data_IF_151028435221
#
_entry.id   IF_151028435221
#
_cell.length_a   1.000
_cell.length_b   1.000
_cell.length_c   1.000
_cell.angle_alpha   90.00
_cell.angle_beta   90.00
_cell.angle_gamma   90.00
#
_symmetry.space_group_name_H-M   'P 1'
#
loop_
_entity.id
_entity.type
_entity.pdbx_description
1 polymer ?
#
# COMPACT_ATOMS: atom_id res chain seq x y z
N UNK A 1 -73.01 -59.84 41.44
CA UNK A 1 -71.64 -59.58 42.86
C UNK A 1 -70.62 -59.42 42.01
N UNK A 2 -71.03 -57.73 41.13
CA UNK A 2 -70.36 -56.87 42.09
C UNK A 2 -68.86 -56.41 41.07
N UNK A 3 -68.71 -55.23 40.38
CA UNK A 3 -68.25 -54.06 40.83
C UNK A 3 -68.26 -53.40 39.15
N UNK A 4 -68.09 -51.54 38.95
CA UNK A 4 -68.00 -50.40 39.81
C UNK A 4 -68.00 -49.60 38.58
N UNK A 5 -68.19 -48.44 39.31
CA UNK A 5 -68.00 -47.00 38.43
C UNK A 5 -66.34 -46.96 38.02
N UNK A 6 -66.71 -46.62 36.65
CA UNK A 6 -65.29 -45.96 36.02
C UNK A 6 -65.13 -44.45 36.29
N UNK A 7 -64.37 -43.95 37.01
CA UNK A 7 -64.51 -42.66 37.67
C UNK A 7 -63.75 -41.74 36.75
N UNK A 8 -63.93 -40.51 36.87
CA UNK A 8 -63.52 -39.95 35.41
C UNK A 8 -62.41 -38.94 36.36
N UNK A 9 -61.35 -39.38 36.34
CA UNK A 9 -59.59 -39.05 37.09
C UNK A 9 -58.82 -39.25 35.93
N UNK A 10 -58.90 -38.51 34.29
CA UNK A 10 -57.87 -38.53 33.27
C UNK A 10 -57.64 -37.29 32.78
N UNK A 11 -58.57 -35.98 33.28
CA UNK A 11 -57.93 -34.82 32.39
C UNK A 11 -57.69 -33.72 33.53
N UNK A 12 -56.64 -33.81 33.90
CA UNK A 12 -55.58 -32.97 34.35
C UNK A 12 -54.34 -33.20 34.30
N UNK A 13 -53.93 -34.00 33.90
CA UNK A 13 -51.56 -34.46 33.42
C UNK A 13 -51.91 -33.70 32.01
N UNK A 14 -52.33 -33.67 31.05
CA UNK A 14 -51.92 -33.03 29.85
C UNK A 14 -51.92 -31.36 29.60
N UNK A 15 -52.81 -30.80 30.52
CA UNK A 15 -52.07 -29.34 30.42
C UNK A 15 -51.00 -28.53 30.93
N UNK A 16 -50.37 -28.92 31.62
CA UNK A 16 -48.95 -28.85 32.21
C UNK A 16 -47.77 -28.95 31.35
N UNK A 17 -48.21 -29.87 30.57
CA UNK A 17 -46.68 -30.58 29.82
C UNK A 17 -46.78 -29.75 28.52
N UNK A 18 -47.74 -29.70 27.98
CA UNK A 18 -47.82 -28.54 26.56
C UNK A 18 -47.14 -26.80 26.91
N UNK A 19 -47.65 -26.40 28.07
CA UNK A 19 -47.28 -25.09 28.00
C UNK A 19 -46.15 -25.16 28.21
N UNK A 20 -45.32 -25.89 29.01
CA UNK A 20 -43.75 -25.75 29.54
C UNK A 20 -42.43 -25.70 28.36
N UNK A 21 -43.45 -27.08 27.47
CA UNK A 21 -42.63 -27.05 26.02
C UNK A 21 -42.77 -25.81 25.16
N UNK A 22 -43.80 -24.68 24.56
CA UNK A 22 -43.87 -23.85 23.80
C UNK A 22 -43.15 -22.70 24.78
N UNK A 23 -43.21 -22.14 25.61
CA UNK A 23 -42.61 -21.60 26.38
C UNK A 23 -41.05 -21.83 26.24
N UNK A 24 -40.34 -23.00 26.38
CA UNK A 24 -38.97 -23.84 25.85
C UNK A 24 -38.76 -23.09 24.57
N UNK A 25 -39.78 -23.81 23.58
CA UNK A 25 -39.28 -23.44 22.34
C UNK A 25 -39.13 -21.99 22.13
N UNK A 26 -40.58 -21.17 22.08
CA UNK A 26 -40.26 -19.57 21.82
C UNK A 26 -38.74 -19.08 22.49
N UNK A 27 -38.47 -19.59 23.30
CA UNK A 27 -36.78 -18.62 24.17
C UNK A 27 -36.09 -19.38 23.09
N UNK A 28 -36.05 -20.63 22.75
CA UNK A 28 -34.70 -20.61 21.89
C UNK A 28 -34.86 -20.15 20.66
N UNK A 29 -36.00 -20.27 19.89
CA UNK A 29 -36.18 -19.84 18.60
C UNK A 29 -35.60 -17.66 18.63
N UNK A 30 -35.80 -17.69 19.51
CA UNK A 30 -35.91 -15.60 19.60
C UNK A 30 -34.48 -15.43 19.84
N UNK A 31 -33.64 -17.06 20.80
CA UNK A 31 -31.75 -16.53 21.14
C UNK A 31 -31.01 -16.58 19.86
N UNK A 32 -31.68 -17.91 18.97
CA UNK A 32 -31.46 -18.64 17.85
C UNK A 32 -31.20 -17.06 16.75
N UNK A 33 -32.40 -16.31 16.52
CA UNK A 33 -32.30 -15.39 15.19
C UNK A 33 -31.63 -14.20 15.40
N UNK A 34 -31.68 -13.93 16.88
CA UNK A 34 -30.66 -12.96 17.94
C UNK A 34 -29.57 -13.18 17.38
N UNK A 35 -29.05 -14.16 17.50
CA UNK A 35 -27.33 -14.73 17.73
C UNK A 35 -26.65 -14.27 15.84
N UNK A 36 -27.88 -14.67 15.73
CA UNK A 36 -27.66 -14.63 13.55
C UNK A 36 -27.43 -13.51 13.19
N UNK A 37 -28.64 -12.52 14.18
CA UNK A 37 -28.63 -10.51 13.61
C UNK A 37 -26.70 -10.24 13.92
N UNK A 38 -26.88 -10.70 15.25
CA UNK A 38 -25.55 -10.12 16.21
C UNK A 38 -24.29 -10.77 15.12
N UNK A 39 -24.26 -11.99 14.73
CA UNK A 39 -23.22 -12.41 13.31
C UNK A 39 -23.21 -11.71 12.70
N UNK A 40 -24.68 -11.40 11.71
CA UNK A 40 -24.19 -10.52 10.76
C UNK A 40 -23.79 -8.64 11.15
N UNK A 41 -24.29 -8.65 12.18
CA UNK A 41 -23.45 -7.21 12.71
C UNK A 41 -22.03 -7.54 12.87
N UNK A 42 -21.83 -8.24 13.63
CA UNK A 42 -20.29 -8.62 13.55
C UNK A 42 -19.54 -8.64 12.51
N UNK A 43 -19.89 -9.42 11.29
CA UNK A 43 -19.18 -9.89 9.86
C UNK A 43 -19.45 -8.00 9.24
N UNK A 44 -20.26 -7.72 9.48
CA UNK A 44 -20.18 -5.96 9.26
C UNK A 44 -19.64 -4.97 9.38
N UNK A 45 -19.35 -4.62 11.05
CA UNK A 45 -18.31 -4.30 11.73
C UNK A 45 -16.64 -4.54 11.70
N UNK A 46 -16.63 -5.82 11.29
CA UNK A 46 -15.12 -6.16 11.07
C UNK A 46 -15.05 -5.81 9.50
N UNK A 47 -15.41 -6.05 8.25
CA UNK A 47 -15.72 -5.53 7.41
C UNK A 47 -15.21 -3.55 6.97
N UNK A 48 -15.76 -3.29 7.98
CA UNK A 48 -15.41 -2.01 8.48
C UNK A 48 -14.40 -1.55 8.45
N UNK A 49 -13.78 -2.08 9.77
CA UNK A 49 -12.34 -1.67 10.43
C UNK A 49 -11.18 -2.42 9.86
N UNK A 50 -11.62 -2.99 8.18
CA UNK A 50 -10.19 -3.94 7.56
C UNK A 50 -10.10 -2.59 6.22
N UNK A 51 -10.71 -1.73 6.76
CA UNK A 51 -11.01 -0.68 5.60
C UNK A 51 -9.63 0.72 5.59
N UNK A 52 -9.13 0.45 7.06
CA UNK A 52 -8.45 1.43 6.89
C UNK A 52 -6.96 1.80 7.40
N UNK A 53 -6.69 0.82 6.80
CA UNK A 53 -5.03 0.85 6.69
C UNK A 53 -4.50 0.36 5.17
N UNK A 54 -4.70 1.23 4.35
CA UNK A 54 -3.37 1.06 3.54
C UNK A 54 -2.54 1.54 3.38
N UNK A 55 -0.83 1.21 3.44
CA UNK A 55 0.46 1.56 3.66
C UNK A 55 -0.24 2.97 2.93
N UNK A 56 0.48 4.04 3.02
CA UNK A 56 1.39 5.07 1.89
C UNK A 56 1.52 4.02 0.68
N UNK A 57 1.95 4.58 -0.55
CA UNK A 57 2.22 3.62 -1.87
C UNK A 57 3.82 4.14 -1.44
N UNK A 58 4.66 2.86 -1.57
CA UNK A 58 6.19 2.82 -1.58
C UNK A 58 6.31 1.91 -2.75
N UNK A 59 6.95 2.38 -3.90
CA UNK A 59 7.68 1.24 -4.75
C UNK A 59 9.18 1.49 -5.08
N UNK A 60 10.03 0.70 -4.82
CA UNK A 60 11.65 0.94 -5.61
C UNK A 60 11.58 -0.19 -6.45
N UNK A 61 12.01 0.03 -7.77
CA UNK A 61 12.57 -0.83 -8.53
C UNK A 61 14.04 -0.35 -9.00
N UNK A 62 14.62 -1.59 -9.09
CA UNK A 62 15.98 -1.50 -9.86
C UNK A 62 16.45 -0.46 -10.75
N UNK A 63 17.40 0.20 -11.86
CA UNK A 63 17.60 0.72 -12.88
C UNK A 63 19.15 0.77 -12.85
N UNK A 64 19.48 0.50 -14.62
CA UNK A 64 21.13 1.15 -15.04
C UNK A 64 20.83 2.41 -15.70
N UNK A 65 21.38 3.09 -14.78
CA UNK A 65 21.39 4.57 -15.53
C UNK A 65 22.68 5.09 -16.02
N UNK A 66 23.89 3.79 -16.45
CA UNK A 66 24.83 3.98 -17.61
C UNK A 66 24.33 3.98 -18.76
N UNK A 67 23.08 3.08 -18.65
CA UNK A 67 23.07 2.26 -20.47
C UNK A 67 21.23 3.38 -20.93
N UNK A 68 21.32 3.73 -21.62
CA UNK A 68 20.07 4.62 -22.80
C UNK A 68 18.75 3.46 -22.61
N UNK A 69 17.85 3.76 -23.17
CA UNK A 69 16.47 3.09 -22.88
C UNK A 69 16.24 2.54 -21.65
N UNK A 70 16.42 2.07 -20.67
CA UNK A 70 15.74 1.85 -19.99
C UNK A 70 14.84 1.78 -19.36
N UNK A 71 13.58 1.11 -18.91
CA UNK A 71 12.44 1.68 -18.61
C UNK A 71 12.33 0.55 -17.26
N UNK A 72 11.37 1.77 -16.51
CA UNK A 72 11.06 1.24 -15.08
C UNK A 72 9.94 1.44 -14.96
N UNK A 73 8.53 0.65 -14.71
CA UNK A 73 7.40 0.61 -14.33
C UNK A 73 6.58 0.32 -13.45
N UNK A 74 5.72 0.73 -13.17
CA UNK A 74 4.95 0.75 -11.43
C UNK A 74 3.51 0.98 -11.79
N UNK A 75 2.18 -0.10 -11.13
CA UNK A 75 1.86 0.58 -11.47
C UNK A 75 1.37 0.42 -9.72
N UNK A 76 0.40 1.14 -9.27
CA UNK A 76 -0.37 1.73 -7.84
C UNK A 76 -1.38 2.39 -7.76
N UNK A 77 -2.36 2.23 -6.48
CA UNK A 77 -3.48 3.42 -6.79
C UNK A 77 -3.24 4.11 -5.14
N UNK A 78 -3.86 5.23 -5.64
CA UNK A 78 -3.73 6.43 -4.83
C UNK A 78 -4.90 6.12 -4.36
N UNK A 79 -5.15 6.22 -2.71
CA UNK A 79 -6.66 6.36 -1.97
C UNK A 79 -6.79 7.91 -1.15
N UNK A 80 -5.98 8.39 -1.51
CA UNK A 80 -5.99 10.03 -0.92
C UNK A 80 -5.50 11.25 -1.72
N UNK A 81 -6.25 12.09 -2.08
CA UNK A 81 -5.04 13.19 -2.50
C UNK A 81 -4.22 14.09 -1.53
N UNK A 82 -2.66 13.80 -2.44
CA UNK A 82 -1.54 14.26 -1.99
C UNK A 82 -0.27 14.10 -2.68
N UNK A 83 0.59 14.94 -2.35
CA UNK A 83 1.98 15.38 -3.10
C UNK A 83 2.54 13.37 -2.77
N UNK A 84 3.33 13.06 -4.40
CA UNK A 84 4.08 12.05 -4.30
C UNK A 84 5.38 12.23 -4.95
N UNK A 85 6.40 11.68 -4.67
CA UNK A 85 7.46 12.01 -5.26
C UNK A 85 8.12 10.62 -6.16
N UNK A 86 8.60 11.38 -7.50
CA UNK A 86 9.34 9.97 -7.76
C UNK A 86 11.17 10.58 -8.13
N UNK A 87 11.96 9.84 -7.60
CA UNK A 87 12.68 9.95 -7.50
C UNK A 87 13.88 8.72 -7.52
N UNK A 88 15.47 9.18 -8.31
CA UNK A 88 16.50 8.49 -8.44
C UNK A 88 16.85 8.02 -6.75
N UNK A 89 17.39 6.85 -6.29
CA UNK A 89 18.14 6.73 -5.01
C UNK A 89 19.28 5.81 -5.74
N UNK A 90 20.49 6.57 -5.09
CA UNK A 90 21.81 5.66 -5.78
C UNK A 90 22.67 5.62 -4.23
N UNK A 91 22.82 4.08 -4.15
CA UNK A 91 23.64 3.22 -3.25
C UNK A 91 24.67 3.96 -2.82
N UNK A 92 24.78 4.47 -1.72
CA UNK A 92 25.71 5.08 -1.15
C UNK A 92 27.59 4.25 -0.76
N UNK A 93 28.43 4.76 -0.84
CA UNK A 93 29.88 4.54 -0.57
C UNK A 93 30.11 3.54 0.93
N UNK A 94 30.86 2.15 1.20
CA UNK A 94 30.41 2.47 2.98
C UNK A 94 32.26 2.81 3.21
N UNK A 95 33.01 3.38 2.25
CA UNK A 95 33.90 4.34 2.95
C UNK A 95 34.27 5.68 2.20
N UNK A 96 34.97 6.14 3.20
CA UNK A 96 34.63 7.97 2.95
C UNK A 96 35.29 8.98 1.61
N UNK A 97 36.14 7.98 1.25
CA UNK A 97 36.89 7.95 -0.18
C UNK A 97 35.78 7.28 -1.01
N UNK A 98 34.90 6.13 -1.32
CA UNK A 98 33.55 6.12 -2.09
C UNK A 98 33.25 7.36 -1.59
N UNK A 99 32.27 7.91 -0.48
CA UNK A 99 31.19 8.87 -0.36
C UNK A 99 32.12 10.07 -1.16
N UNK A 100 33.27 10.75 -1.27
CA UNK A 100 33.69 11.60 -1.76
C UNK A 100 33.98 11.34 -3.11
N UNK A 101 34.21 10.60 -3.83
CA UNK A 101 34.43 10.03 -5.45
C UNK A 101 33.04 10.14 -5.93
N UNK A 102 31.66 9.64 -5.18
CA UNK A 102 30.34 9.24 -5.73
C UNK A 102 29.57 10.95 -5.70
N UNK A 103 30.18 11.72 -4.47
CA UNK A 103 29.36 13.36 -4.57
C UNK A 103 29.87 13.64 -5.82
N UNK A 104 31.52 13.79 -6.45
CA UNK A 104 31.62 14.42 -7.80
C UNK A 104 30.96 14.08 -8.87
N UNK A 105 30.12 12.70 -8.57
CA UNK A 105 29.33 12.44 -9.74
C UNK A 105 27.79 12.71 -9.67
N UNK A 106 26.91 12.81 -8.32
CA UNK A 106 26.03 12.58 -7.71
C UNK A 106 25.77 14.19 -7.87
N UNK A 107 26.72 14.76 -7.21
CA UNK A 107 26.12 16.36 -6.99
C UNK A 107 25.85 16.09 -5.45
N UNK A 108 26.02 17.49 -4.79
CA UNK A 108 25.41 17.82 -3.66
C UNK A 108 24.44 19.65 -3.78
N UNK A 109 24.39 20.04 -2.91
CA UNK A 109 23.61 21.49 -2.01
C UNK A 109 25.15 22.31 -3.09
N UNK A 110 26.20 22.28 -3.51
CA UNK A 110 26.94 23.36 -4.05
C UNK A 110 27.44 22.99 -5.46
N UNK A 111 27.32 21.57 -5.72
CA UNK A 111 27.83 20.86 -7.13
C UNK A 111 26.27 20.35 -7.89
N UNK A 112 26.32 20.85 -9.00
CA UNK A 112 25.65 19.92 -9.89
C UNK A 112 25.22 18.20 -9.76
N UNK A 113 27.00 18.06 -10.28
CA UNK A 113 27.42 16.83 -10.53
C UNK A 113 26.55 16.26 -11.99
N UNK A 114 26.91 15.09 -12.14
CA UNK A 114 26.21 14.65 -13.77
C UNK A 114 25.27 14.70 -14.01
N UNK A 115 24.69 15.63 -15.06
CA UNK A 115 23.38 15.76 -15.48
C UNK A 115 22.62 14.41 -15.98
N UNK A 116 21.42 13.46 -15.61
CA UNK A 116 20.74 12.57 -16.24
C UNK A 116 19.49 12.80 -16.74
N UNK A 117 19.68 12.58 -18.32
CA UNK A 117 18.13 12.87 -18.86
C UNK A 117 17.58 11.51 -18.70
N UNK A 118 15.78 12.09 -18.41
CA UNK A 118 15.15 10.87 -18.21
C UNK A 118 13.74 11.26 -19.01
N UNK A 119 13.11 10.50 -19.33
CA UNK A 119 11.51 10.28 -19.47
C UNK A 119 10.84 9.68 -18.65
N UNK A 120 9.86 11.06 -17.51
CA UNK A 120 8.83 10.79 -17.16
C UNK A 120 7.44 10.53 -17.98
N UNK A 121 6.34 9.29 -17.86
CA UNK A 121 5.78 8.78 -17.80
C UNK A 121 4.55 8.72 -16.76
N UNK A 122 3.27 9.54 -16.50
CA UNK A 122 2.34 9.14 -15.36
C UNK A 122 0.81 9.09 -15.89
N UNK A 123 0.14 8.11 -16.11
CA UNK A 123 -0.87 7.82 -16.52
C UNK A 123 -2.19 7.95 -14.82
N UNK A 124 -3.16 8.33 -14.67
CA UNK A 124 -4.21 8.36 -13.92
C UNK A 124 -5.15 7.20 -14.89
N UNK A 125 -5.48 6.10 -14.30
CA UNK A 125 -6.54 5.21 -15.01
C UNK A 125 -6.80 5.63 -16.60
N UNK A 126 -5.12 5.21 -17.56
CA UNK A 126 -5.23 5.19 -18.64
C UNK A 126 -4.75 6.22 -19.01
N UNK A 127 -5.56 7.63 -18.55
CA UNK A 127 -5.13 9.16 -19.29
C UNK A 127 -3.65 9.70 -18.83
N UNK A 128 -2.87 10.50 -19.82
CA UNK A 128 -1.70 11.40 -19.26
C UNK A 128 -1.94 11.92 -18.04
N UNK A 129 -1.39 12.41 -16.85
CA UNK A 129 -1.17 13.52 -16.03
C UNK A 129 -0.21 14.04 -16.05
N UNK A 130 1.38 13.30 -16.44
CA UNK A 130 2.18 13.98 -16.62
C UNK A 130 2.82 12.98 -18.09
N UNK A 131 3.97 13.61 -18.73
CA UNK A 131 4.48 13.07 -20.37
C UNK A 131 5.82 13.84 -20.37
N UNK A 132 6.75 13.41 -19.83
CA UNK A 132 7.93 14.76 -20.59
C UNK A 132 9.14 14.24 -19.93
N UNK A 133 9.96 14.81 -21.25
CA UNK A 133 11.78 14.82 -20.96
C UNK A 133 12.00 15.75 -19.75
N UNK A 134 12.93 15.38 -18.28
CA UNK A 134 13.56 15.93 -17.43
C UNK A 134 15.03 15.49 -17.37
N UNK A 135 15.71 16.84 -16.86
CA UNK A 135 16.94 16.72 -16.61
C UNK A 135 17.51 16.49 -15.38
N UNK A 136 17.85 15.71 -14.70
CA UNK A 136 17.97 15.44 -13.28
C UNK A 136 19.58 16.04 -12.80
N UNK A 137 19.74 16.51 -11.69
CA UNK A 137 21.10 17.03 -11.68
C UNK A 137 21.03 16.63 -10.00
N UNK A 138 21.78 17.10 -8.87
CA UNK A 138 22.11 16.95 -7.97
C UNK A 138 21.56 16.12 -6.46
N UNK A 139 22.09 15.70 -5.82
CA UNK A 139 21.40 15.16 -4.51
C UNK A 139 20.80 15.87 -3.14
N UNK A 140 19.51 15.46 -2.70
CA UNK A 140 19.02 16.62 -1.99
C UNK A 140 19.15 16.25 -0.72
N UNK A 141 19.06 14.88 -0.46
CA UNK A 141 19.06 13.88 0.83
C UNK A 141 19.61 12.65 0.89
N UNK A 142 19.79 12.06 1.85
CA UNK A 142 19.87 11.10 2.38
C UNK A 142 18.54 10.22 2.57
N UNK A 143 18.62 8.03 2.20
CA UNK A 143 17.63 7.68 2.57
C UNK A 143 18.05 5.95 2.66
N UNK A 144 17.54 5.51 3.52
CA UNK A 144 17.51 4.17 3.92
C UNK A 144 16.62 3.47 3.50
N UNK A 145 16.81 1.98 3.25
CA UNK A 145 15.07 1.06 3.12
C UNK A 145 15.81 -0.20 3.08
N UNK A 146 14.97 -1.08 2.87
CA UNK A 146 15.26 -2.47 2.79
C UNK A 146 14.61 -2.81 1.75
N UNK A 147 15.65 -3.80 0.79
CA UNK A 147 15.46 -4.33 -0.23
C UNK A 147 15.71 -5.86 -0.56
N UNK A 148 15.01 -6.38 -0.65
CA UNK A 148 15.21 -7.93 -0.51
C UNK A 148 15.81 -8.45 0.55
N UNK A 149 15.59 -8.10 1.91
CA UNK A 149 15.99 -8.43 3.00
C UNK A 149 17.55 -7.70 3.11
N UNK A 150 18.08 -6.96 2.70
CA UNK A 150 18.80 -5.58 2.74
C UNK A 150 18.43 -4.69 3.03
N UNK A 151 19.47 -4.10 4.28
CA UNK A 151 19.15 -2.85 4.39
C UNK A 151 20.03 -1.71 3.54
N UNK A 152 19.67 -0.73 2.79
CA UNK A 152 20.48 -0.02 1.57
C UNK A 152 20.30 1.18 2.37
N UNK A 153 21.54 1.71 2.13
CA UNK A 153 21.55 3.19 2.12
C UNK A 153 22.09 3.89 1.00
N UNK A 154 20.99 4.69 0.64
CA UNK A 154 21.22 5.80 -0.74
C UNK A 154 21.06 7.16 -0.62
N UNK A 155 21.50 7.96 -1.92
CA UNK A 155 21.57 9.17 -1.83
C UNK A 155 20.25 9.52 -2.74
N UNK A 156 19.83 10.30 -2.60
CA UNK A 156 18.36 10.76 -3.42
C UNK A 156 18.23 12.30 -4.25
N UNK A 157 17.79 11.59 -5.68
CA UNK A 157 18.01 12.71 -6.67
C UNK A 157 16.64 12.91 -7.00
N UNK A 158 15.53 14.05 -6.73
CA UNK A 158 14.29 13.91 -6.93
C UNK A 158 14.06 14.20 -8.40
N UNK A 159 13.18 13.85 -8.97
CA UNK A 159 12.90 13.56 -10.75
C UNK A 159 12.19 14.50 -10.38
N UNK A 160 10.55 14.51 -9.90
CA UNK A 160 9.68 15.17 -9.97
C UNK A 160 8.80 15.14 -8.15
N UNK A 161 7.84 15.93 -8.06
CA UNK A 161 6.72 15.70 -7.38
C UNK A 161 5.26 16.44 -7.86
N UNK A 162 4.63 15.68 -7.80
CA UNK A 162 2.69 15.53 -8.35
C UNK A 162 2.26 15.45 -7.13
N UNK A 163 1.48 16.35 -7.26
CA UNK A 163 0.00 16.24 -6.69
C UNK A 163 -1.17 15.05 -7.28
N UNK A 164 -1.47 13.75 -6.57
CA UNK A 164 -2.51 12.94 -7.84
C UNK A 164 -3.39 12.86 -6.64
N UNK A 165 -4.73 12.91 -7.36
CA UNK A 165 -5.63 12.41 -6.54
C UNK A 165 -6.03 10.80 -6.75
N UNK A 166 -7.21 10.41 -5.54
CA UNK A 166 -7.40 9.30 -5.59
C UNK A 166 -7.73 8.41 -7.22
N UNK A 167 -7.27 7.20 -7.60
CA UNK A 167 -7.36 6.71 -8.45
C UNK A 167 -6.45 5.39 -8.61
N UNK A 168 -6.25 4.88 -9.90
CA UNK A 168 -5.02 3.93 -10.50
C UNK A 168 -4.07 4.80 -10.66
N UNK A 169 -2.82 4.19 -11.16
CA UNK A 169 -1.82 4.79 -11.99
C UNK A 169 -1.03 3.94 -12.50
N UNK A 170 -0.45 4.49 -13.63
CA UNK A 170 0.73 3.87 -13.82
C UNK A 170 1.71 4.17 -14.15
N UNK A 171 3.14 4.04 -14.09
CA UNK A 171 4.15 4.77 -14.04
C UNK A 171 5.06 4.36 -14.41
N UNK A 172 6.18 5.21 -15.83
CA UNK A 172 7.26 4.87 -17.05
C UNK A 172 8.12 5.84 -16.22
N UNK A 173 9.50 5.44 -15.60
CA UNK A 173 11.05 6.02 -15.86
C UNK A 173 11.85 5.55 -16.71
N UNK A 174 11.96 6.45 -17.32
CA UNK A 174 13.42 5.94 -18.93
C UNK A 174 14.42 6.49 -18.29
N UNK A 175 15.70 5.99 -19.47
CA UNK A 175 16.80 6.62 -19.48
C UNK A 175 16.96 7.01 -20.72
N UNK A 176 17.11 8.42 -21.11
CA UNK A 176 17.06 9.09 -22.51
C UNK A 176 18.89 8.98 -23.16
N UNK A 177 19.70 8.54 -22.61
CA UNK A 177 20.79 8.34 -23.12
C UNK A 177 21.88 7.88 -21.87
N UNK A 178 22.93 7.19 -22.89
CA UNK A 178 23.80 6.93 -21.49
C UNK A 178 24.98 7.82 -20.58
N UNK A 179 25.11 7.18 -19.43
CA UNK A 179 25.72 8.26 -18.49
C UNK A 179 26.49 7.51 -17.84
N UNK A 180 27.42 7.42 -18.55
CA UNK A 180 29.35 6.47 -17.93
C UNK A 180 29.65 6.44 -16.96
N UNK A 181 29.28 7.58 -16.62
CA UNK A 181 29.89 8.27 -15.23
C UNK A 181 29.14 7.31 -13.77
N UNK A 182 28.04 6.54 -14.40
CA UNK A 182 26.94 5.76 -12.92
C UNK A 182 26.80 4.57 -13.71
N UNK A 183 28.06 3.56 -14.04
CA UNK A 183 27.99 2.16 -14.25
C UNK A 183 28.38 1.90 -13.20
N UNK A 184 29.35 2.19 -11.74
CA UNK A 184 29.76 1.45 -10.81
C UNK A 184 28.84 2.30 -9.75
N UNK A 185 27.74 2.88 -9.33
CA UNK A 185 26.88 2.97 -8.69
C UNK A 185 25.11 2.30 -8.99
N UNK A 186 25.02 1.31 -8.43
CA UNK A 186 23.77 0.76 -7.88
C UNK A 186 22.87 1.99 -7.89
N UNK A 187 21.82 1.67 -8.61
CA UNK A 187 20.89 2.63 -8.68
C UNK A 187 19.53 2.18 -8.46
N UNK A 188 18.19 2.92 -8.15
CA UNK A 188 17.03 2.74 -8.02
C UNK A 188 15.87 3.52 -8.42
N UNK A 189 14.86 3.49 -9.07
CA UNK A 189 13.80 4.56 -9.13
C UNK A 189 13.00 4.23 -7.75
N UNK A 190 12.33 5.08 -7.10
CA UNK A 190 11.44 5.28 -6.12
C UNK A 190 10.04 6.00 -6.76
N UNK A 191 8.76 5.71 -6.28
CA UNK A 191 7.45 6.24 -6.46
C UNK A 191 6.99 6.21 -5.42
N UNK A 192 6.61 6.93 -4.16
CA UNK A 192 6.43 7.01 -2.70
C UNK A 192 6.15 8.09 -2.43
N UNK A 193 4.74 8.17 -1.64
CA UNK A 193 3.77 9.29 -0.85
C UNK A 193 4.77 10.19 -0.22
N UNK A 194 4.80 11.32 -0.32
CA UNK A 194 5.27 12.72 0.20
C UNK A 194 5.13 13.46 0.87
N UNK A 195 4.92 13.63 2.19
CA UNK A 195 4.82 14.80 2.76
C UNK A 195 5.83 15.77 3.68
N UNK A 196 5.48 16.40 2.85
CA UNK A 196 6.63 17.97 3.41
C UNK A 196 6.66 17.91 4.70
N UNK A 197 5.74 17.85 5.18
CA UNK A 197 5.17 18.71 6.75
C UNK A 197 5.76 17.02 7.76
N UNK A 198 6.15 16.57 7.70
CA UNK A 198 7.19 15.50 8.69
C UNK A 198 8.91 15.19 8.06
#
# INVERSE_FOLDING_TARGET
>A
MELMAFNDHQLQGASRFLDKKYYSVGKVLNVASRIEVWRKFLIFFSCIWLAACSAPVWVVKPIDISRAEQRVTADFVVSKLADYRFALLFVQGNTLDEIISREEILGTSHKEGVAIPLHLRVLKDGTPVFDGNIVTTRIYWGQTFDYQGQRINTAVRLIKTLELSPGKYSVEVGTLGEVQAFRSIESYVEFSYYNPKH
#
